data_IF_491729254183
#
_entry.id   IF_491729254183
#
_cell.length_a   1.000
_cell.length_b   1.000
_cell.length_c   1.000
_cell.angle_alpha   90.00
_cell.angle_beta   90.00
_cell.angle_gamma   90.00
#
_symmetry.space_group_name_H-M   'P 1'
#
loop_
_entity.id
_entity.type
_entity.pdbx_description
1 polymer ?
#
# COMPACT_ATOMS: atom_id res chain seq x y z
N UNK A 1 2.43 9.75 -27.78
CA UNK A 1 3.04 11.33 -27.67
C UNK A 1 1.82 11.93 -27.34
N UNK A 2 1.40 12.62 -25.64
CA UNK A 2 0.40 13.14 -25.55
C UNK A 2 0.28 14.06 -25.85
N UNK A 3 -0.17 15.09 -26.76
CA UNK A 3 -0.40 16.79 -26.01
C UNK A 3 -0.46 17.49 -25.25
N UNK A 4 0.25 18.74 -25.44
CA UNK A 4 0.56 19.42 -24.38
C UNK A 4 -0.97 19.54 -23.60
N UNK A 5 -1.85 19.28 -23.67
CA UNK A 5 -3.08 19.76 -22.50
C UNK A 5 -2.79 18.38 -21.28
N UNK A 6 -2.51 17.14 -22.02
CA UNK A 6 -2.91 16.12 -21.38
C UNK A 6 -1.74 16.18 -20.17
N UNK A 7 -0.43 16.50 -21.11
CA UNK A 7 0.54 16.37 -20.39
C UNK A 7 0.56 17.43 -18.50
N UNK A 8 -0.33 18.36 -18.64
CA UNK A 8 -0.60 19.52 -18.08
C UNK A 8 -1.53 19.21 -17.05
N UNK A 9 -2.56 18.13 -17.30
CA UNK A 9 -4.14 17.90 -17.01
C UNK A 9 -3.42 16.73 -15.70
N UNK A 10 -2.18 15.71 -16.39
CA UNK A 10 -1.56 14.83 -15.50
C UNK A 10 -0.78 15.26 -14.73
N UNK A 11 0.32 16.37 -14.71
CA UNK A 11 0.77 17.03 -13.59
C UNK A 11 -0.28 17.97 -12.84
N UNK A 12 -0.92 18.11 -12.93
CA UNK A 12 -2.10 19.04 -12.34
C UNK A 12 -2.96 17.41 -11.41
N UNK A 13 -3.24 16.47 -11.85
CA UNK A 13 -3.15 15.19 -11.04
C UNK A 13 -2.39 14.90 -10.27
N UNK A 14 -1.24 14.80 -10.45
CA UNK A 14 -0.23 13.81 -9.89
C UNK A 14 0.07 15.25 -8.61
N UNK A 15 0.29 16.42 -8.78
CA UNK A 15 0.02 17.42 -7.80
C UNK A 15 -1.17 17.24 -6.58
N UNK A 16 -2.22 16.93 -7.54
CA UNK A 16 -3.67 16.87 -6.62
C UNK A 16 -3.62 15.97 -5.81
N UNK A 17 -2.55 14.59 -6.15
CA UNK A 17 -3.04 13.89 -5.30
C UNK A 17 -1.84 13.33 -4.18
N UNK A 18 -0.64 14.11 -4.23
CA UNK A 18 0.58 14.38 -3.93
C UNK A 18 -0.04 15.69 -2.76
N UNK A 19 -0.79 16.19 -3.09
CA UNK A 19 -1.46 17.04 -1.66
C UNK A 19 -2.47 16.38 -0.77
N UNK A 20 -3.27 15.16 -1.60
CA UNK A 20 -4.35 14.74 -0.96
C UNK A 20 -3.82 13.58 -0.05
N UNK A 21 -2.75 12.98 -0.74
CA UNK A 21 -1.59 12.09 0.20
C UNK A 21 -1.11 12.65 1.28
N UNK A 22 -1.16 14.10 1.47
CA UNK A 22 -0.30 14.72 3.15
C UNK A 22 -1.52 14.40 3.75
N UNK A 23 -0.80 13.84 5.28
CA UNK A 23 -0.95 13.03 6.47
C UNK A 23 -2.43 13.95 7.05
N UNK A 24 -2.43 15.02 7.05
CA UNK A 24 -3.71 16.15 7.47
C UNK A 24 -4.64 16.30 6.12
N UNK A 25 -4.32 16.00 5.41
CA UNK A 25 -5.64 16.00 4.17
C UNK A 25 -6.16 15.13 4.01
N UNK A 26 -5.45 14.15 4.13
CA UNK A 26 -6.17 12.59 4.18
C UNK A 26 -6.39 11.80 4.89
N UNK A 27 -6.33 12.19 6.68
CA UNK A 27 -7.30 11.51 7.44
C UNK A 27 -8.59 12.57 7.38
N UNK A 28 -8.81 13.60 6.57
CA UNK A 28 -10.25 14.53 6.73
C UNK A 28 -10.99 13.66 5.37
N UNK A 29 -10.02 13.56 4.47
CA UNK A 29 -11.31 12.85 3.64
C UNK A 29 -11.15 11.44 3.75
N UNK A 30 -10.40 10.57 4.43
CA UNK A 30 -11.06 9.29 4.96
C UNK A 30 -12.36 9.19 5.77
N UNK A 31 -12.33 10.72 6.45
CA UNK A 31 -13.77 10.36 7.32
C UNK A 31 -15.10 10.88 6.27
N UNK A 32 -15.27 10.85 5.21
CA UNK A 32 -16.13 11.27 4.24
C UNK A 32 -16.18 9.77 3.50
N UNK A 33 -17.47 9.22 3.24
CA UNK A 33 -17.46 8.01 2.52
C UNK A 33 -17.33 8.35 1.09
N UNK A 34 -16.14 8.44 0.81
CA UNK A 34 -15.17 8.24 -1.00
C UNK A 34 -15.29 7.03 -0.99
N UNK A 35 -14.79 6.15 -0.21
CA UNK A 35 -14.39 4.51 -0.59
C UNK A 35 -12.71 5.12 -0.86
N UNK A 36 -12.05 5.67 -0.32
CA UNK A 36 -10.61 6.03 -0.42
C UNK A 36 -10.10 4.87 0.34
N UNK A 37 -9.25 4.23 -0.47
CA UNK A 37 -8.47 2.87 0.17
C UNK A 37 -9.02 1.68 -0.07
N UNK A 38 -10.41 1.56 -0.48
CA UNK A 38 -10.72 0.51 -0.41
C UNK A 38 -10.51 -0.33 -2.38
N UNK A 39 -9.97 -1.42 -2.15
CA UNK A 39 -9.31 -2.43 -3.45
C UNK A 39 -10.47 -2.46 -4.13
N UNK A 40 -10.72 -1.67 -4.83
CA UNK A 40 -12.10 -2.24 -5.90
C UNK A 40 -11.19 -2.43 -6.95
N UNK A 41 -11.58 -3.91 -8.08
CA UNK A 41 -11.17 -4.15 -9.20
C UNK A 41 -12.01 -3.46 -10.52
N UNK A 42 -10.93 -3.19 -11.48
CA UNK A 42 -11.63 -2.39 -12.66
C UNK A 42 -11.50 -3.07 -13.36
N UNK A 43 -12.34 -4.38 -14.01
CA UNK A 43 -11.73 -4.46 -15.71
C UNK A 43 -11.39 -3.44 -16.82
N UNK A 44 -11.80 -2.63 -16.63
CA UNK A 44 -12.37 -1.45 -17.70
C UNK A 44 -11.11 -0.37 -17.36
N UNK A 45 -9.84 -0.78 -17.44
CA UNK A 45 -8.54 0.19 -16.93
C UNK A 45 -7.99 0.37 -17.90
N UNK A 46 -7.49 1.70 -18.65
CA UNK A 46 -7.01 2.05 -19.55
C UNK A 46 -5.72 1.81 -20.05
N UNK A 47 -5.46 0.97 -20.69
CA UNK A 47 -4.08 1.02 -21.28
C UNK A 47 -3.27 1.76 -22.28
N UNK A 48 -2.58 2.62 -21.87
CA UNK A 48 -1.73 3.35 -22.75
C UNK A 48 -0.41 3.87 -22.81
N UNK A 49 0.16 4.62 -23.67
CA UNK A 49 1.96 5.16 -23.12
C UNK A 49 1.75 6.62 -21.90
N UNK A 50 2.25 6.01 -21.24
CA UNK A 50 2.37 7.30 -20.24
C UNK A 50 2.91 8.34 -20.66
N UNK A 51 2.36 9.51 -20.42
CA UNK A 51 2.56 10.90 -21.24
C UNK A 51 4.22 11.32 -20.50
N UNK A 52 5.09 12.25 -21.76
CA UNK A 52 6.31 12.59 -21.27
C UNK A 52 6.22 13.28 -19.95
N UNK A 53 4.85 14.13 -19.30
CA UNK A 53 5.12 14.74 -18.03
C UNK A 53 5.30 13.45 -16.73
N UNK A 54 4.21 12.47 -16.88
CA UNK A 54 4.75 11.65 -16.00
C UNK A 54 5.94 10.48 -16.04
N UNK A 55 6.27 10.74 -17.38
CA UNK A 55 7.74 9.62 -17.42
C UNK A 55 8.77 10.94 -16.31
N UNK A 56 9.02 12.47 -16.79
CA UNK A 56 9.68 12.81 -16.16
C UNK A 56 9.83 12.90 -14.83
N UNK A 57 8.59 12.93 -14.40
CA UNK A 57 8.25 12.85 -12.58
C UNK A 57 8.93 11.55 -12.06
N UNK A 58 8.64 10.06 -13.17
CA UNK A 58 9.37 8.77 -12.62
C UNK A 58 10.84 8.73 -12.07
N UNK A 59 10.87 9.58 -14.00
CA UNK A 59 12.81 9.70 -13.59
C UNK A 59 13.28 10.27 -12.36
N UNK A 60 12.65 11.52 -11.68
CA UNK A 60 13.01 12.02 -11.07
C UNK A 60 12.95 11.11 -9.57
N UNK A 61 11.44 10.56 -9.48
CA UNK A 61 11.20 9.61 -8.14
C UNK A 61 12.05 8.67 -7.99
N UNK A 62 13.04 8.22 -9.26
CA UNK A 62 13.76 6.79 -9.18
C UNK A 62 15.12 7.39 -8.72
N UNK A 63 15.50 8.55 -8.81
CA UNK A 63 16.53 9.23 -8.08
C UNK A 63 16.36 8.58 -6.61
N UNK A 64 15.53 9.37 -6.24
CA UNK A 64 14.98 8.81 -4.55
C UNK A 64 14.98 7.62 -4.05
N UNK A 65 14.47 6.78 -4.65
CA UNK A 65 14.38 4.74 -4.45
C UNK A 65 15.13 4.34 -3.39
N UNK A 66 16.70 4.76 -3.28
CA UNK A 66 17.22 4.20 -2.88
C UNK A 66 17.34 4.53 -1.19
N UNK A 67 17.38 5.78 -1.26
CA UNK A 67 17.06 6.54 0.01
C UNK A 67 15.61 6.46 0.67
N UNK A 68 14.82 6.30 -0.40
CA UNK A 68 13.53 5.54 0.32
C UNK A 68 13.38 4.35 0.57
N UNK A 69 13.88 3.56 -0.02
CA UNK A 69 13.82 1.90 0.33
C UNK A 69 14.87 1.60 1.57
N UNK A 70 15.84 2.46 1.90
CA UNK A 70 16.56 2.50 3.05
C UNK A 70 16.17 3.46 4.34
N UNK A 71 15.47 4.39 4.12
CA UNK A 71 13.88 4.47 5.10
C UNK A 71 13.09 3.43 5.83
N UNK A 72 12.31 2.89 4.57
CA UNK A 72 11.71 1.63 4.96
C UNK A 72 11.94 0.58 5.91
N UNK A 73 13.39 0.29 5.36
CA UNK A 73 13.75 -0.88 5.76
C UNK A 73 14.59 -0.66 7.14
N UNK A 74 14.41 0.95 7.71
CA UNK A 74 14.84 1.02 8.84
C UNK A 74 13.71 0.90 10.16
N UNK A 75 12.49 1.59 9.03
CA UNK A 75 11.17 1.46 9.78
C UNK A 75 10.83 0.23 10.14
N UNK A 76 11.03 -0.71 9.35
CA UNK A 76 10.46 -2.35 9.54
C UNK A 76 11.80 -3.27 10.15
N UNK A 77 12.69 -2.52 10.53
CA UNK A 77 13.93 -3.06 11.52
C UNK A 77 13.06 -2.36 12.90
N UNK A 78 12.37 -1.57 13.22
CA UNK A 78 11.79 -0.99 14.26
C UNK A 78 10.46 -2.18 14.59
N UNK A 79 9.74 -1.87 13.82
CA UNK A 79 9.12 -3.30 13.85
C UNK A 79 9.20 -4.49 14.09
N UNK A 80 10.39 -5.31 13.67
CA UNK A 80 10.32 -6.04 14.02
C UNK A 80 11.03 -6.46 15.08
N UNK A 81 11.98 -5.51 15.87
CA UNK A 81 12.62 -5.70 17.18
C UNK A 81 11.16 -5.61 18.02
N UNK A 82 10.57 -4.45 17.88
CA UNK A 82 9.44 -3.91 18.80
C UNK A 82 8.12 -5.39 19.20
N UNK A 83 7.78 -5.92 17.70
CA UNK A 83 6.93 -7.07 18.00
C UNK A 83 7.77 -8.59 18.00
N UNK A 84 8.50 -8.62 17.98
CA UNK A 84 9.26 -9.92 17.92
C UNK A 84 9.65 -10.88 17.31
N UNK A 85 9.51 -10.17 15.98
CA UNK A 85 9.62 -11.46 14.41
C UNK A 85 8.19 -12.17 14.38
N UNK A 86 7.25 -12.15 15.26
CA UNK A 86 6.19 -12.67 15.13
C UNK A 86 5.06 -11.90 13.92
N UNK A 87 5.56 -11.17 13.32
CA UNK A 87 5.05 -11.32 11.52
C UNK A 87 5.59 -12.50 11.03
N UNK A 88 5.13 -13.12 10.79
CA UNK A 88 5.45 -14.03 9.82
C UNK A 88 6.47 -14.02 8.49
N UNK A 89 7.58 -15.26 8.65
CA UNK A 89 8.67 -15.26 8.01
C UNK A 89 9.03 -15.07 6.93
N UNK A 90 8.74 -13.66 6.03
CA UNK A 90 9.27 -13.38 4.97
C UNK A 90 10.79 -12.92 5.10
N UNK A 91 11.26 -12.90 6.63
CA UNK A 91 12.85 -12.76 6.64
C UNK A 91 13.76 -13.86 6.13
N UNK A 92 12.62 -14.79 5.65
CA UNK A 92 13.28 -16.28 5.18
C UNK A 92 13.22 -16.67 3.55
N UNK A 93 12.82 -15.66 3.14
CA UNK A 93 13.20 -15.23 1.07
C UNK A 93 14.38 -14.69 0.89
N UNK A 94 14.69 -15.81 0.06
CA UNK A 94 16.25 -15.03 -0.85
C UNK A 94 16.11 -13.68 -1.36
N UNK A 95 16.78 -12.71 -0.89
CA UNK A 95 17.21 -11.22 -1.21
C UNK A 95 16.58 -10.45 -0.50
N UNK A 96 16.80 -9.18 -0.90
CA UNK A 96 16.80 -7.93 -0.14
C UNK A 96 15.17 -7.62 -0.11
N UNK A 97 14.53 -7.79 1.26
CA UNK A 97 13.34 -7.25 0.95
C UNK A 97 13.15 -5.75 1.26
N UNK A 98 12.28 -5.22 0.58
CA UNK A 98 11.80 -3.86 0.43
C UNK A 98 10.55 -3.81 1.09
N UNK A 99 10.44 -2.76 2.13
CA UNK A 99 9.03 -3.06 2.89
C UNK A 99 8.52 -1.64 2.28
N UNK A 100 7.29 -1.95 1.04
CA UNK A 100 6.82 -0.77 1.25
C UNK A 100 5.61 -0.36 2.59
N UNK A 101 4.88 -1.81 2.95
CA UNK A 101 4.49 -1.13 4.31
C UNK A 101 5.11 -2.85 4.99
N UNK A 102 4.64 -3.05 6.01
CA UNK A 102 5.33 -4.11 6.88
C UNK A 102 4.15 -4.74 7.50
N UNK A 103 4.37 -5.94 6.90
CA UNK A 103 3.40 -6.76 7.23
C UNK A 103 2.94 -7.61 8.81
N UNK A 104 2.69 -7.48 9.16
CA UNK A 104 2.36 -8.02 10.91
C UNK A 104 0.80 -8.88 10.96
N UNK A 105 0.57 -10.20 11.14
CA UNK A 105 -0.58 -11.45 11.67
C UNK A 105 -1.02 -10.77 12.76
N UNK A 106 -2.05 -9.57 12.59
CA UNK A 106 -2.55 -9.32 13.85
C UNK A 106 -3.97 -10.56 14.38
N UNK A 107 -3.96 -11.30 13.77
CA UNK A 107 -5.51 -12.00 14.06
C UNK A 107 -6.57 -11.52 13.29
N UNK A 108 -8.14 -11.64 14.27
CA UNK A 108 -9.27 -10.95 13.96
C UNK A 108 -9.24 -9.75 14.36
N UNK A 109 -8.65 -9.48 15.41
CA UNK A 109 -8.98 -8.40 16.14
C UNK A 109 -9.19 -6.88 15.48
N UNK A 110 -10.04 -6.17 15.18
CA UNK A 110 -10.03 -5.08 15.23
C UNK A 110 -9.29 -4.10 15.24
N UNK A 111 -8.89 -3.37 14.67
CA UNK A 111 -7.40 -2.25 14.80
C UNK A 111 -8.22 -1.25 15.33
N UNK A 112 -7.68 -0.72 16.35
CA UNK A 112 -7.94 0.51 17.42
C UNK A 112 -7.79 1.63 15.93
N UNK A 113 -8.85 2.43 16.51
CA UNK A 113 -8.71 3.91 16.13
C UNK A 113 -7.55 4.98 15.97
N UNK A 114 -7.27 4.75 17.35
CA UNK A 114 -5.83 5.17 17.00
C UNK A 114 -5.09 5.01 16.22
N UNK A 115 -5.10 3.33 16.18
CA UNK A 115 -3.72 3.18 14.70
C UNK A 115 -4.13 3.32 13.08
N UNK A 116 -5.54 3.17 13.12
CA UNK A 116 -5.82 3.45 11.95
C UNK A 116 -4.99 4.88 11.44
N UNK A 117 -5.73 5.96 12.22
CA UNK A 117 -5.17 7.23 12.23
C UNK A 117 -4.07 7.37 12.02
N UNK A 118 -3.36 6.46 12.45
CA UNK A 118 -1.64 6.33 12.34
C UNK A 118 -0.77 5.53 10.83
N UNK A 119 -2.15 5.16 10.04
CA UNK A 119 -2.16 4.15 8.67
C UNK A 119 -2.19 3.18 8.84
N UNK A 120 -2.42 2.54 9.94
CA UNK A 120 -2.51 0.49 10.01
C UNK A 120 -3.63 0.47 9.54
N UNK A 121 -3.31 -0.54 8.24
CA UNK A 121 -4.53 -0.55 7.76
C UNK A 121 -4.71 -2.28 7.15
N UNK A 122 -5.56 -3.07 7.37
CA UNK A 122 -5.78 -4.09 6.38
C UNK A 122 -6.04 -3.86 4.94
N UNK A 123 -5.25 -3.80 4.47
CA UNK A 123 -5.08 -3.91 3.03
C UNK A 123 -5.82 -4.66 2.21
N UNK A 124 -6.14 -6.38 2.41
CA UNK A 124 -6.55 -6.66 1.47
C UNK A 124 -7.94 -7.64 2.65
N UNK A 125 -9.08 -7.13 1.77
CA UNK A 125 -9.88 -7.37 2.29
C UNK A 125 -10.79 -8.73 1.87
N UNK A 126 -10.37 -9.45 0.91
CA UNK A 126 -10.44 -10.68 0.55
C UNK A 126 -8.91 -10.97 -0.01
N UNK A 127 -8.70 -12.47 -0.36
CA UNK A 127 -8.11 -13.32 -1.50
C UNK A 127 -8.88 -12.64 -2.46
N UNK A 128 -7.88 -12.58 -3.55
CA UNK A 128 -7.82 -12.44 -4.93
C UNK A 128 -9.37 -13.48 -6.30
N UNK A 129 -9.22 -14.89 -5.29
CA UNK A 129 -10.28 -15.76 -5.70
C UNK A 129 -11.20 -15.57 -5.18
N UNK A 130 -11.23 -14.76 -4.08
CA UNK A 130 -12.43 -14.82 -3.14
C UNK A 130 -13.68 -13.38 -3.40
N UNK A 131 -12.76 -12.37 -4.73
CA UNK A 131 -13.11 -11.15 -5.31
C UNK A 131 -14.38 -11.77 -6.34
N UNK A 132 -15.94 -10.95 -6.03
CA UNK A 132 -16.74 -11.55 -6.81
C UNK A 132 -16.58 -11.12 -7.98
N UNK A 133 -16.09 -9.75 -8.36
CA UNK A 133 -15.38 -9.06 -9.55
C UNK A 133 -14.37 -10.55 -10.10
N UNK A 134 -13.85 -11.21 -10.07
CA UNK A 134 -12.60 -12.13 -10.17
C UNK A 134 -13.47 -13.32 -10.94
N UNK A 135 -14.96 -13.19 -10.56
CA UNK A 135 -15.03 -14.90 -10.89
C UNK A 135 -15.49 -15.01 -12.24
N UNK A 136 -15.72 -14.36 -13.03
CA UNK A 136 -16.17 -14.41 -14.87
C UNK A 136 -14.51 -14.50 -15.23
N UNK A 137 -13.45 -14.77 -14.99
CA UNK A 137 -11.76 -14.80 -14.94
C UNK A 137 -11.50 -15.60 -14.87
N UNK A 138 -12.28 -16.51 -13.82
CA UNK A 138 -11.06 -17.56 -13.40
C UNK A 138 -11.40 -18.95 -14.17
N UNK A 139 -10.13 -19.76 -14.28
CA UNK A 139 -9.99 -20.67 -15.11
C UNK A 139 -11.13 -21.83 -14.56
N UNK A 140 -11.74 -22.76 -15.59
CA UNK A 140 -12.01 -24.05 -15.13
C UNK A 140 -11.48 -24.57 -13.82
N UNK A 141 -10.41 -24.71 -13.68
CA UNK A 141 -9.04 -25.55 -12.68
C UNK A 141 -8.61 -25.01 -11.62
N UNK A 142 -9.50 -23.53 -11.56
CA UNK A 142 -8.95 -22.84 -10.21
C UNK A 142 -9.09 -23.91 -9.11
N UNK A 143 -8.05 -24.04 -8.20
CA UNK A 143 -7.93 -24.81 -6.99
C UNK A 143 -7.94 -23.55 -5.64
N UNK A 144 -8.83 -24.00 -4.64
CA UNK A 144 -9.17 -23.27 -3.77
C UNK A 144 -7.77 -22.43 -3.11
N UNK A 145 -7.49 -21.54 -2.31
CA UNK A 145 -6.63 -21.28 -1.38
C UNK A 145 -6.43 -20.31 -0.37
N UNK A 146 -7.19 -21.44 0.66
CA UNK A 146 -7.65 -21.13 2.16
C UNK A 146 -6.76 -20.31 2.81
N UNK A 147 -5.25 -20.71 2.58
CA UNK A 147 -3.77 -19.67 3.01
C UNK A 147 -3.82 -18.76 2.49
N UNK A 148 -4.54 -18.05 1.22
CA UNK A 148 -4.65 -16.63 0.90
C UNK A 148 -5.80 -16.05 1.60
N UNK A 149 -6.93 -16.67 1.85
CA UNK A 149 -8.17 -16.24 2.26
C UNK A 149 -8.07 -15.54 3.86
N UNK A 150 -7.15 -16.97 4.31
CA UNK A 150 -6.66 -16.64 6.02
C UNK A 150 -5.46 -15.64 5.82
N UNK A 151 -4.77 -15.47 5.16
CA UNK A 151 -4.12 -14.70 5.15
C UNK A 151 -4.82 -13.16 5.19
N UNK A 152 -5.37 -12.61 4.02
CA UNK A 152 -6.28 -11.78 3.93
C UNK A 152 -6.90 -10.93 4.83
N UNK A 153 -7.73 -12.24 6.20
CA UNK A 153 -8.25 -11.83 6.87
C UNK A 153 -7.45 -11.61 8.31
N UNK A 154 -5.80 -12.12 8.37
CA UNK A 154 -5.67 -11.88 9.71
C UNK A 154 -4.77 -11.17 9.44
N UNK A 155 -4.10 -10.49 8.06
CA UNK A 155 -2.90 -9.69 7.79
C UNK A 155 -3.09 -8.09 8.20
N UNK A 156 -2.41 -7.43 8.92
CA UNK A 156 -2.44 -5.41 8.85
C UNK A 156 -1.36 -5.56 8.57
N UNK A 157 -1.16 -4.37 7.81
CA UNK A 157 0.42 -3.94 7.34
C UNK A 157 0.51 -2.10 7.76
N UNK A 158 1.36 -2.37 8.73
CA UNK A 158 2.11 -0.56 9.31
C UNK A 158 2.71 0.13 8.06
N UNK A 159 2.78 1.44 8.50
CA UNK A 159 3.29 2.00 7.19
C UNK A 159 4.59 2.22 7.82
N UNK A 160 5.26 2.36 6.04
CA UNK A 160 6.83 2.64 6.24
C UNK A 160 7.53 3.79 5.62
N UNK A 161 6.12 4.36 5.21
CA UNK A 161 6.80 5.95 4.48
C UNK A 161 7.65 7.20 4.88
N UNK A 162 7.99 7.81 4.66
CA UNK A 162 8.36 9.21 5.22
C UNK A 162 8.04 9.63 6.18
N UNK A 163 6.75 9.91 6.31
CA UNK A 163 6.04 10.77 7.62
C UNK A 163 6.09 9.81 8.66
N UNK A 164 6.98 8.50 9.23
CA UNK A 164 7.12 7.61 9.69
C UNK A 164 8.52 8.22 10.31
N UNK A 165 8.39 8.42 11.41
CA UNK A 165 10.22 8.40 12.48
C UNK A 165 10.23 7.09 13.47
N UNK A 166 11.12 7.53 13.70
CA UNK A 166 11.45 6.18 14.76
C UNK A 166 10.95 6.16 15.96
N UNK A 167 10.35 7.21 16.77
CA UNK A 167 9.18 7.44 17.59
C UNK A 167 7.79 7.18 16.96
N UNK A 168 7.45 7.74 16.16
CA UNK A 168 5.78 6.87 15.62
C UNK A 168 5.72 5.72 15.15
N UNK A 169 6.98 4.65 14.64
CA UNK A 169 7.15 3.69 14.44
C UNK A 169 7.50 2.66 15.66
N UNK A 170 7.87 3.16 16.96
CA UNK A 170 7.44 2.39 18.09
C UNK A 170 6.30 2.53 18.88
N UNK A 171 5.45 3.53 18.94
CA UNK A 171 3.83 4.09 18.68
C UNK A 171 3.21 3.02 18.48
N UNK A 172 3.57 3.14 16.92
CA UNK A 172 2.95 2.29 16.34
C UNK A 172 3.01 0.50 16.65
N UNK A 173 4.09 0.06 16.84
CA UNK A 173 4.23 -1.29 17.20
C UNK A 173 3.85 -1.78 18.63
#
# INVERSE_FOLDING_TARGET
PGSIPSGCLDLARAAASGLLSHRRVYGMLEALPLGLGETVFDPGFAMGPMSRALQGLGTCSLRELQSLNAHRNAMASIYREVLGGTGGSIDRLPGEAVYTRYPYMAGDNPIPEALRRLGVRRMYPRAILDEPAIAPYRAAHTLPTPGASRIAQMLVTLPTHRGIDRELARTIA
#
